data_IF_641968164820
#
_entry.id   IF_641968164820
#
_cell.length_a   1.000
_cell.length_b   1.000
_cell.length_c   1.000
_cell.angle_alpha   90.00
_cell.angle_beta   90.00
_cell.angle_gamma   90.00
#
_symmetry.space_group_name_H-M   'P 1'
#
loop_
_entity.id
_entity.type
_entity.pdbx_description
1 polymer ?
#
# COMPACT_ATOMS: atom_id res chain seq x y z
N UNK A 1 -8.93 -27.19 -28.31
CA UNK A 1 -9.60 -25.86 -28.83
C UNK A 1 -11.01 -25.54 -27.53
N UNK A 2 -12.19 -27.08 -27.59
CA UNK A 2 -13.03 -26.38 -26.92
C UNK A 2 -12.99 -26.68 -25.12
N UNK A 3 -11.65 -27.08 -24.65
CA UNK A 3 -11.85 -27.02 -23.08
C UNK A 3 -11.37 -25.28 -23.19
N UNK A 4 -10.34 -25.19 -23.91
CA UNK A 4 -9.93 -23.27 -23.48
C UNK A 4 -11.20 -22.89 -23.71
N UNK A 5 -12.33 -22.93 -24.73
CA UNK A 5 -13.02 -21.96 -24.28
C UNK A 5 -14.49 -22.00 -23.27
N UNK A 6 -14.52 -23.44 -23.21
CA UNK A 6 -15.35 -23.57 -22.15
C UNK A 6 -14.82 -22.98 -20.80
N UNK A 7 -13.54 -23.13 -20.30
CA UNK A 7 -12.27 -22.28 -19.45
C UNK A 7 -12.90 -21.03 -19.41
N UNK A 8 -12.80 -20.35 -20.93
CA UNK A 8 -13.24 -18.76 -20.94
C UNK A 8 -14.30 -18.17 -20.37
N UNK A 9 -15.44 -19.34 -20.89
CA UNK A 9 -16.49 -18.90 -21.23
C UNK A 9 -17.18 -18.94 -19.40
N UNK A 10 -16.22 -19.85 -19.02
CA UNK A 10 -16.68 -20.21 -17.48
C UNK A 10 -16.10 -18.65 -16.35
N UNK A 11 -14.72 -18.79 -17.17
CA UNK A 11 -14.43 -17.13 -16.01
C UNK A 11 -15.00 -16.01 -16.50
N UNK A 12 -15.45 -15.56 -17.88
CA UNK A 12 -16.09 -14.48 -18.13
C UNK A 12 -17.98 -14.70 -17.58
N UNK A 13 -17.83 -15.85 -17.11
CA UNK A 13 -19.00 -15.66 -16.94
C UNK A 13 -19.45 -15.54 -14.94
N UNK A 14 -18.34 -15.85 -14.27
CA UNK A 14 -17.55 -15.65 -13.14
C UNK A 14 -17.76 -14.11 -12.79
N UNK A 15 -16.93 -13.47 -14.15
CA UNK A 15 -16.45 -12.00 -13.85
C UNK A 15 -17.87 -11.13 -14.22
N UNK A 16 -18.55 -11.88 -15.14
CA UNK A 16 -19.99 -10.74 -15.93
C UNK A 16 -21.20 -10.89 -14.25
N UNK A 17 -20.76 -11.82 -13.68
CA UNK A 17 -22.00 -11.79 -12.16
C UNK A 17 -21.95 -11.26 -11.25
N UNK A 18 -20.11 -10.97 -11.02
CA UNK A 18 -19.53 -10.23 -10.38
C UNK A 18 -20.08 -8.64 -10.74
N UNK A 19 -20.02 -8.20 -11.65
CA UNK A 19 -20.65 -6.62 -12.05
C UNK A 19 -22.27 -5.95 -11.39
N UNK A 20 -22.87 -6.98 -11.47
CA UNK A 20 -24.36 -6.41 -10.57
C UNK A 20 -23.99 -6.08 -9.40
N UNK A 21 -23.35 -6.92 -8.84
CA UNK A 21 -23.24 -6.58 -6.95
C UNK A 21 -22.59 -5.74 -6.69
N UNK A 22 -20.92 -5.30 -7.40
CA UNK A 22 -20.32 -4.51 -7.80
C UNK A 22 -21.07 -2.74 -7.81
N UNK A 23 -22.17 -2.90 -8.79
CA UNK A 23 -22.78 -1.87 -9.43
C UNK A 23 -24.08 -1.66 -8.22
N UNK A 24 -24.31 -2.75 -7.25
CA UNK A 24 -25.32 -2.51 -6.34
C UNK A 24 -24.94 -1.40 -5.16
N UNK A 25 -24.05 -2.28 -4.95
CA UNK A 25 -22.66 -1.67 -3.73
C UNK A 25 -22.56 -0.14 -3.97
N UNK A 26 -21.73 -0.25 -5.17
CA UNK A 26 -21.33 1.30 -5.54
C UNK A 26 -22.84 2.75 -5.63
N UNK A 27 -23.90 1.75 -6.05
CA UNK A 27 -24.84 2.74 -6.18
C UNK A 27 -25.79 3.51 -4.43
N UNK A 28 -25.47 1.67 -3.46
CA UNK A 28 -25.45 2.02 -1.89
C UNK A 28 -24.72 3.22 -1.33
N UNK A 29 -22.80 2.71 -1.90
CA UNK A 29 -22.20 4.11 -1.43
C UNK A 29 -22.46 5.42 -1.98
N UNK A 30 -22.70 5.62 -2.92
CA UNK A 30 -23.05 6.87 -3.60
C UNK A 30 -24.17 7.61 -2.75
N UNK A 31 -25.86 6.23 -3.18
CA UNK A 31 -26.14 7.07 -1.89
C UNK A 31 -25.63 7.84 -0.47
N UNK A 32 -25.32 7.10 -0.01
CA UNK A 32 -25.03 7.43 1.28
C UNK A 32 -24.16 8.92 1.08
N UNK A 33 -23.21 8.83 0.43
CA UNK A 33 -22.56 10.47 0.22
C UNK A 33 -23.17 11.17 -0.32
N UNK A 34 -24.39 11.12 -1.16
CA UNK A 34 -25.77 11.93 -1.15
C UNK A 34 -26.06 12.52 -0.37
N UNK A 35 -26.80 11.37 0.56
CA UNK A 35 -27.58 12.02 1.80
C UNK A 35 -26.90 12.06 3.47
N UNK A 36 -25.66 12.20 3.42
CA UNK A 36 -25.05 12.58 4.71
C UNK A 36 -25.28 13.62 5.66
N UNK A 37 -26.94 14.07 5.32
CA UNK A 37 -27.13 15.23 5.87
C UNK A 37 -28.49 14.29 6.49
N UNK A 38 -29.31 13.06 5.65
CA UNK A 38 -30.66 13.06 6.62
C UNK A 38 -30.98 11.56 6.75
N UNK A 39 -29.64 10.91 6.03
CA UNK A 39 -30.31 9.01 6.20
C UNK A 39 -29.42 8.22 6.75
N UNK A 40 -30.08 7.52 8.19
CA UNK A 40 -29.40 6.03 8.45
C UNK A 40 -28.75 5.30 7.79
N UNK A 41 -28.00 4.84 7.56
CA UNK A 41 -27.03 4.30 6.13
C UNK A 41 -28.26 2.68 6.46
N UNK A 42 -28.73 2.25 5.28
CA UNK A 42 -29.10 1.32 5.36
C UNK A 42 -28.43 -0.53 5.90
N UNK A 43 -28.80 -1.10 6.64
CA UNK A 43 -27.87 -2.01 7.40
C UNK A 43 -27.28 -2.76 6.33
N UNK A 44 -27.74 -3.23 4.74
CA UNK A 44 -26.89 -3.84 4.12
C UNK A 44 -25.79 -3.19 3.14
N UNK A 45 -25.47 -2.15 4.01
CA UNK A 45 -24.66 -1.02 3.28
C UNK A 45 -23.04 -1.61 3.72
N UNK A 46 -21.79 -1.43 3.22
CA UNK A 46 -20.48 -1.42 3.67
C UNK A 46 -20.42 -0.26 4.83
N UNK A 47 -20.61 0.87 4.53
CA UNK A 47 -20.85 2.09 5.24
C UNK A 47 -22.03 1.32 6.80
N UNK A 48 -22.96 0.80 6.63
CA UNK A 48 -23.89 0.16 7.61
C UNK A 48 -23.19 -0.83 8.81
N UNK A 49 -22.70 -1.97 7.79
CA UNK A 49 -21.85 -2.66 8.90
C UNK A 49 -21.19 -1.96 9.41
N UNK A 50 -19.89 -1.24 8.98
CA UNK A 50 -19.26 -1.09 9.81
C UNK A 50 -19.77 0.22 10.94
N UNK A 51 -20.44 0.91 10.67
CA UNK A 51 -20.95 1.64 12.04
C UNK A 51 -21.54 0.78 12.76
N UNK A 52 -22.60 0.12 12.23
CA UNK A 52 -22.78 -1.28 13.56
C UNK A 52 -21.77 -2.00 14.41
N UNK A 53 -20.60 -2.42 13.84
CA UNK A 53 -19.76 -2.82 14.49
C UNK A 53 -19.04 -1.79 15.36
N UNK A 54 -18.77 -0.70 14.88
CA UNK A 54 -18.61 0.52 15.69
C UNK A 54 -19.08 0.27 17.08
N UNK A 55 -20.75 0.61 16.85
CA UNK A 55 -21.37 0.81 17.92
C UNK A 55 -21.22 -0.23 19.00
N UNK A 56 -21.77 -1.41 18.42
CA UNK A 56 -21.06 -2.55 19.53
C UNK A 56 -19.76 -2.52 20.02
N UNK A 57 -18.68 -2.69 19.39
CA UNK A 57 -17.06 -2.22 20.24
C UNK A 57 -17.44 -1.01 20.93
N UNK A 58 -17.85 -0.33 20.66
CA UNK A 58 -18.17 1.24 21.45
C UNK A 58 -18.97 1.10 23.23
N UNK A 59 -19.95 0.28 22.74
CA UNK A 59 -21.03 -0.34 23.72
C UNK A 59 -20.17 -1.59 24.87
N UNK A 60 -19.24 -2.37 24.07
CA UNK A 60 -18.46 -2.88 24.93
C UNK A 60 -17.50 -2.90 25.78
N UNK A 61 -17.12 -1.06 25.73
CA UNK A 61 -15.74 -0.50 25.90
C UNK A 61 -14.50 -0.93 25.35
N UNK A 62 -14.75 -1.69 24.51
CA UNK A 62 -13.58 -2.18 23.36
C UNK A 62 -12.92 -1.21 22.86
N UNK A 63 -11.35 -1.53 22.56
CA UNK A 63 -10.76 -0.98 21.40
C UNK A 63 -11.34 -0.42 20.15
N UNK A 64 -12.20 0.18 19.66
CA UNK A 64 -12.78 0.57 18.49
C UNK A 64 -11.76 0.90 17.43
N UNK A 65 -10.58 1.42 17.70
CA UNK A 65 -9.58 1.21 16.66
C UNK A 65 -8.90 0.22 16.44
N UNK A 66 -8.58 -0.72 17.49
CA UNK A 66 -8.07 -1.98 16.47
C UNK A 66 -9.16 -3.43 16.19
N UNK A 67 -10.28 -2.93 16.84
CA UNK A 67 -11.36 -3.45 16.27
C UNK A 67 -11.50 -3.03 14.84
N UNK A 68 -11.62 -2.00 14.31
CA UNK A 68 -12.07 -1.76 13.23
C UNK A 68 -10.96 -1.93 12.25
N UNK A 69 -9.11 -1.51 12.55
CA UNK A 69 -7.91 -1.98 11.76
C UNK A 69 -8.23 -3.56 11.93
N UNK A 70 -8.33 -4.54 12.76
CA UNK A 70 -8.97 -5.92 12.30
C UNK A 70 -9.56 -6.08 11.35
N UNK A 71 -11.05 -5.15 11.40
CA UNK A 71 -11.77 -5.60 10.07
C UNK A 71 -11.37 -5.08 8.95
N UNK A 72 -10.67 -3.85 9.03
CA UNK A 72 -10.62 -3.56 7.61
C UNK A 72 -8.93 -4.89 7.00
N UNK A 73 -8.29 -5.10 7.63
CA UNK A 73 -7.20 -6.41 7.31
C UNK A 73 -7.70 -7.52 7.10
N UNK A 74 -9.22 -8.11 7.56
CA UNK A 74 -9.80 -8.98 7.68
C UNK A 74 -10.52 -8.64 6.24
N UNK A 75 -10.98 -7.52 5.53
CA UNK A 75 -12.11 -7.09 4.72
C UNK A 75 -11.06 -7.12 3.15
N UNK A 76 -9.51 -6.13 3.38
CA UNK A 76 -8.33 -6.66 2.62
C UNK A 76 -8.11 -8.09 2.47
N UNK A 77 -7.86 -8.93 3.42
CA UNK A 77 -7.85 -10.71 2.72
C UNK A 77 -8.69 -10.94 1.98
N UNK A 78 -10.07 -11.01 2.43
CA UNK A 78 -10.85 -11.32 1.84
C UNK A 78 -11.17 -11.39 0.75
N UNK A 79 -10.62 -9.74 0.09
CA UNK A 79 -10.86 -9.36 -1.06
C UNK A 79 -9.98 -10.04 -2.06
N UNK A 80 -8.67 -10.32 -1.36
CA UNK A 80 -7.43 -10.89 -2.02
C UNK A 80 -7.85 -12.50 -2.08
N UNK A 81 -8.74 -12.99 -1.35
CA UNK A 81 -9.19 -14.53 -1.42
C UNK A 81 -10.00 -14.98 -2.38
N UNK A 82 -11.37 -14.16 -2.53
CA UNK A 82 -12.51 -13.72 -3.06
C UNK A 82 -12.08 -14.09 -4.75
N UNK A 83 -10.90 -13.50 -5.48
CA UNK A 83 -10.63 -13.84 -7.05
C UNK A 83 -9.46 -14.77 -6.95
N UNK A 84 -9.44 -15.47 -6.04
CA UNK A 84 -8.00 -16.63 -5.97
C UNK A 84 -8.65 -17.68 -6.87
N UNK A 85 -9.85 -17.82 -7.06
CA UNK A 85 -10.36 -18.86 -8.03
C UNK A 85 -10.42 -18.35 -9.57
N UNK A 86 -10.54 -17.10 -9.47
CA UNK A 86 -10.12 -16.30 -10.92
C UNK A 86 -9.21 -16.55 -11.73
N UNK A 87 -8.52 -16.18 -10.74
CA UNK A 87 -7.09 -16.14 -11.15
C UNK A 87 -6.36 -16.79 -11.67
N UNK A 88 -6.85 -18.59 -11.02
CA UNK A 88 -6.08 -19.85 -11.36
C UNK A 88 -7.02 -19.96 -12.74
N UNK A 89 -8.04 -20.01 -12.89
CA UNK A 89 -9.10 -20.02 -14.57
C UNK A 89 -8.31 -18.82 -15.09
N UNK A 90 -7.62 -18.29 -15.15
CA UNK A 90 -7.53 -17.14 -16.33
C UNK A 90 -5.63 -17.73 -16.52
N UNK A 91 -5.04 -18.34 -15.66
CA UNK A 91 -3.93 -18.49 -15.70
C UNK A 91 -3.86 -20.18 -16.40
N UNK A 92 -4.84 -21.03 -16.52
CA UNK A 92 -5.10 -22.23 -16.92
C UNK A 92 -5.33 -22.00 -18.60
N UNK A 93 -5.97 -20.59 -18.64
CA UNK A 93 -6.07 -20.57 -20.49
C UNK A 93 -4.64 -20.98 -21.08
N UNK A 94 -3.52 -19.71 -21.08
CA UNK A 94 -2.12 -20.34 -21.70
C UNK A 94 -1.50 -21.57 -21.65
N UNK A 95 -1.73 -22.58 -20.47
CA UNK A 95 -1.50 -24.33 -20.05
C UNK A 95 -2.14 -24.92 -20.75
N UNK A 96 -3.58 -24.91 -20.82
CA UNK A 96 -4.40 -25.90 -21.60
C UNK A 96 -4.41 -25.61 -23.33
N UNK A 97 -3.72 -24.36 -23.82
CA UNK A 97 -3.50 -23.60 -24.70
C UNK A 97 -2.26 -24.83 -25.66
N UNK A 98 -1.19 -24.75 -24.64
CA UNK A 98 0.14 -25.51 -24.88
C UNK A 98 -0.56 -27.30 -24.76
N UNK A 99 -0.95 -27.70 -23.88
CA UNK A 99 -1.17 -28.84 -23.88
C UNK A 99 -2.32 -29.22 -24.66
N UNK A 100 -2.56 -28.29 -25.68
CA UNK A 100 -3.55 -28.98 -26.32
C UNK A 100 -2.30 -29.09 -27.90
N UNK A 101 -1.19 -28.12 -28.36
CA UNK A 101 -0.54 -28.03 -29.02
C UNK A 101 0.81 -29.19 -28.83
N UNK A 102 0.90 -29.45 -27.52
CA UNK A 102 1.47 -30.87 -27.18
C UNK A 102 0.65 -31.97 -27.69
N UNK A 103 -0.45 -32.55 -27.50
CA UNK A 103 -1.41 -33.54 -28.11
C UNK A 103 -0.79 -33.56 -29.41
N UNK A 104 -1.51 -32.68 -30.40
CA UNK A 104 -1.43 -32.27 -31.74
C UNK A 104 -0.07 -32.67 -32.07
N UNK A 105 1.11 -31.72 -31.31
CA UNK A 105 2.72 -32.28 -31.92
C UNK A 105 2.77 -33.67 -31.46
N UNK A 106 2.57 -34.90 -30.50
CA UNK A 106 2.53 -36.09 -30.51
C UNK A 106 1.54 -36.84 -31.51
N UNK A 107 0.30 -36.50 -31.91
CA UNK A 107 -0.40 -37.29 -32.58
C UNK A 107 0.82 -36.95 -33.70
N UNK A 108 1.11 -36.00 -34.58
CA UNK A 108 1.64 -35.82 -35.77
C UNK A 108 3.14 -36.63 -36.04
N UNK A 109 3.60 -36.95 -34.81
CA UNK A 109 4.96 -37.61 -34.69
C UNK A 109 4.66 -39.11 -34.61
N UNK A 110 3.93 -39.07 -34.13
CA UNK A 110 3.40 -40.93 -34.19
C UNK A 110 2.70 -41.48 -35.73
N UNK A 111 2.10 -39.92 -36.28
CA UNK A 111 1.73 -40.77 -37.94
C UNK A 111 2.80 -40.08 -38.71
N UNK A 112 3.66 -39.57 -38.33
CA UNK A 112 4.83 -39.54 -39.37
C UNK A 112 5.70 -40.62 -39.49
N UNK A 113 6.06 -40.92 -37.88
CA UNK A 113 6.55 -42.54 -37.54
C UNK A 113 5.79 -43.64 -38.37
N UNK A 114 4.75 -43.85 -38.60
CA UNK A 114 4.39 -44.68 -39.29
C UNK A 114 4.91 -44.67 -40.75
N UNK A 115 4.53 -43.24 -41.38
CA UNK A 115 4.63 -43.45 -42.64
C UNK A 115 6.74 -43.38 -43.03
N UNK A 116 6.91 -43.52 -41.82
CA UNK A 116 8.35 -43.82 -42.32
C UNK A 116 8.88 -44.99 -42.45
N UNK A 117 8.21 -46.22 -41.76
CA UNK A 117 7.77 -47.35 -41.43
C UNK A 117 7.02 -48.17 -43.13
N UNK A 118 7.03 -47.21 -43.73
CA UNK A 118 6.01 -47.53 -45.11
C UNK A 118 7.07 -47.70 -46.10
N UNK A 119 8.89 -47.82 -46.11
CA UNK A 119 9.87 -47.61 -46.79
C UNK A 119 9.97 -46.47 -47.36
N UNK A 120 10.85 -46.07 -46.46
CA UNK A 120 12.34 -45.25 -47.65
C UNK A 120 12.69 -44.95 -48.96
N UNK A 121 11.40 -43.90 -49.78
CA UNK A 121 10.85 -43.61 -50.70
C UNK A 121 11.46 -41.74 -50.23
N UNK A 122 11.67 -40.73 -50.41
CA UNK A 122 11.62 -39.67 -50.15
C UNK A 122 10.60 -38.76 -50.86
N UNK A 123 9.65 -38.87 -51.67
CA UNK A 123 8.40 -38.15 -52.23
C UNK A 123 7.78 -38.49 -51.10
N UNK A 124 7.39 -40.10 -50.94
CA UNK A 124 6.08 -40.57 -49.88
C UNK A 124 6.52 -39.53 -48.34
N UNK A 125 7.78 -39.50 -48.13
CA UNK A 125 8.23 -38.56 -47.04
C UNK A 125 7.51 -37.32 -47.01
N UNK A 126 7.94 -36.85 -48.13
CA UNK A 126 7.54 -35.26 -48.44
C UNK A 126 6.27 -34.85 -48.24
N UNK A 127 5.38 -36.09 -49.06
CA UNK A 127 4.28 -36.19 -49.49
C UNK A 127 3.29 -36.17 -47.58
N UNK A 128 3.63 -37.10 -46.91
CA UNK A 128 3.40 -37.29 -45.15
C UNK A 128 3.45 -35.95 -44.91
N UNK A 129 4.84 -35.61 -44.97
CA UNK A 129 4.79 -34.08 -44.33
C UNK A 129 3.60 -32.97 -44.34
N UNK A 130 3.82 -33.06 -46.25
CA UNK A 130 2.42 -31.96 -46.21
C UNK A 130 1.22 -32.64 -45.97
N UNK A 131 1.13 -33.58 -46.20
CA UNK A 131 -0.67 -33.83 -45.57
C UNK A 131 -1.15 -34.18 -44.10
N UNK A 132 0.10 -34.73 -43.48
CA UNK A 132 0.22 -34.83 -42.03
C UNK A 132 0.56 -33.88 -41.09
N UNK A 133 1.31 -33.28 -41.43
CA UNK A 133 2.46 -32.48 -40.38
C UNK A 133 2.37 -30.84 -40.28
N UNK A 134 2.68 -30.71 -41.48
CA UNK A 134 2.51 -29.14 -41.76
C UNK A 134 1.00 -28.20 -41.85
N UNK A 135 0.01 -29.08 -41.71
CA UNK A 135 -1.30 -28.49 -41.64
C UNK A 135 -2.24 -28.66 -40.34
N UNK A 136 -1.43 -30.07 -39.49
CA UNK A 136 -1.63 -29.84 -38.10
C UNK A 136 -1.00 -29.26 -36.97
N UNK A 137 0.22 -28.91 -37.40
CA UNK A 137 0.93 -27.71 -37.02
C UNK A 137 0.53 -26.50 -36.83
N UNK A 138 0.50 -26.27 -37.81
CA UNK A 138 -0.30 -24.42 -38.46
C UNK A 138 -1.66 -24.52 -37.47
N UNK A 139 -2.52 -25.41 -37.42
CA UNK A 139 -3.73 -25.55 -36.69
C UNK A 139 -3.45 -25.83 -35.03
N UNK A 140 -2.64 -26.36 -34.51
CA UNK A 140 -1.96 -26.13 -32.95
C UNK A 140 -1.33 -25.01 -32.77
N UNK A 141 -0.72 -24.14 -33.90
CA UNK A 141 0.03 -22.79 -33.02
C UNK A 141 -1.09 -21.88 -32.98
N UNK A 142 -2.05 -21.74 -33.88
CA UNK A 142 -3.84 -21.19 -34.15
C UNK A 142 -4.73 -21.23 -32.80
N UNK A 143 -4.50 -23.06 -32.04
CA UNK A 143 -5.16 -23.12 -30.44
C UNK A 143 -4.19 -22.46 -29.26
N UNK A 144 -3.07 -22.26 -29.54
CA UNK A 144 -2.21 -21.19 -28.90
C UNK A 144 -2.42 -20.21 -28.64
N UNK A 145 -2.74 -19.39 -29.95
CA UNK A 145 -2.88 -18.21 -30.44
C UNK A 145 -3.84 -17.34 -29.41
N UNK A 146 -4.68 -17.94 -29.88
CA UNK A 146 -6.35 -18.04 -28.97
C UNK A 146 -6.33 -18.07 -27.68
N UNK A 147 -5.44 -19.38 -27.00
CA UNK A 147 -5.65 -19.26 -25.69
C UNK A 147 -4.85 -18.28 -24.72
N UNK A 148 -3.92 -17.80 -25.31
CA UNK A 148 -2.93 -16.46 -24.85
C UNK A 148 -3.96 -15.35 -25.23
N UNK A 149 -4.61 -14.66 -26.67
CA UNK A 149 -5.36 -13.75 -26.58
C UNK A 149 -6.55 -13.63 -25.52
N UNK A 150 -7.43 -14.96 -25.38
CA UNK A 150 -8.47 -15.07 -24.52
C UNK A 150 -8.47 -14.80 -22.79
N UNK A 151 -6.92 -15.47 -22.65
CA UNK A 151 -6.21 -15.07 -21.42
C UNK A 151 -5.80 -13.61 -21.07
N UNK A 152 -5.37 -12.73 -21.90
CA UNK A 152 -5.26 -11.49 -22.00
C UNK A 152 -6.47 -10.71 -21.77
N UNK A 153 -7.68 -10.69 -22.03
CA UNK A 153 -8.54 -10.35 -22.09
C UNK A 153 -9.27 -10.40 -21.10
N UNK A 154 -9.23 -11.90 -20.42
CA UNK A 154 -10.03 -12.56 -19.46
C UNK A 154 -8.86 -11.54 -17.83
N UNK A 155 -8.25 -11.47 -18.27
CA UNK A 155 -7.27 -11.17 -17.05
C UNK A 155 -7.18 -9.42 -16.87
N UNK A 156 -7.34 -8.99 -18.26
CA UNK A 156 -7.87 -7.26 -18.50
C UNK A 156 -8.94 -7.09 -17.29
N UNK A 157 -10.05 -7.67 -17.84
CA UNK A 157 -11.49 -7.82 -17.96
C UNK A 157 -12.00 -8.06 -15.93
N UNK A 158 -10.87 -9.13 -15.20
CA UNK A 158 -10.43 -9.25 -14.14
C UNK A 158 -9.93 -7.67 -13.48
N UNK A 159 -8.70 -7.29 -13.98
CA UNK A 159 -7.89 -6.13 -13.26
C UNK A 159 -9.46 -5.11 -13.21
N UNK A 160 -9.86 -4.95 -14.34
CA UNK A 160 -10.76 -3.57 -13.94
C UNK A 160 -11.83 -3.86 -13.28
N UNK A 161 -12.36 -5.48 -12.72
CA UNK A 161 -13.55 -5.89 -11.38
C UNK A 161 -12.53 -5.43 -10.63
N UNK A 162 -11.59 -5.67 -10.25
CA UNK A 162 -11.09 -5.98 -8.75
C UNK A 162 -10.44 -3.92 -8.40
N UNK A 163 -10.60 -3.36 -9.43
CA UNK A 163 -10.20 -1.84 -9.27
C UNK A 163 -11.14 -1.62 -9.25
N UNK A 164 -12.25 -1.47 -9.45
CA UNK A 164 -13.78 -1.01 -9.48
C UNK A 164 -14.74 -1.83 -7.91
N UNK A 165 -13.63 -3.04 -7.77
CA UNK A 165 -14.20 -2.98 -5.94
C UNK A 165 -13.38 -2.38 -5.37
N UNK A 166 -12.01 -2.24 -5.25
CA UNK A 166 -11.18 -1.67 -4.13
C UNK A 166 -11.51 -0.16 -4.01
N UNK A 167 -11.58 0.55 -5.33
CA UNK A 167 -12.40 2.13 -5.31
C UNK A 167 -13.90 2.34 -4.87
N UNK A 168 -14.79 1.28 -4.59
CA UNK A 168 -16.07 0.94 -4.04
C UNK A 168 -15.84 1.07 -2.31
N UNK A 169 -14.65 -0.10 -2.05
CA UNK A 169 -14.31 0.15 -0.65
C UNK A 169 -13.65 1.06 -0.34
N UNK A 170 -12.73 1.69 -0.81
CA UNK A 170 -12.44 3.00 -0.53
C UNK A 170 -13.04 4.34 -0.12
N UNK A 171 -14.17 4.44 -1.11
CA UNK A 171 -15.45 5.36 -0.88
C UNK A 171 -16.03 5.43 0.22
N UNK A 172 -16.37 3.95 0.27
CA UNK A 172 -17.64 3.63 1.45
C UNK A 172 -16.60 3.85 2.89
N UNK A 173 -15.33 3.79 2.92
CA UNK A 173 -14.21 4.03 4.35
C UNK A 173 -14.52 5.95 4.73
N UNK A 174 -14.79 6.19 3.57
CA UNK A 174 -14.37 8.09 3.48
C UNK A 174 -15.75 8.01 3.61
N UNK A 175 -16.92 7.80 3.56
CA UNK A 175 -17.68 8.20 3.69
C UNK A 175 -18.59 7.82 5.80
N UNK A 176 -18.00 6.06 5.56
CA UNK A 176 -17.46 5.94 7.43
C UNK A 176 -17.28 6.85 8.72
N UNK A 177 -15.85 7.12 8.03
CA UNK A 177 -14.97 8.31 8.61
C UNK A 177 -16.30 9.79 8.82
N UNK A 178 -16.50 10.12 7.78
CA UNK A 178 -17.76 11.51 7.83
C UNK A 178 -18.69 11.34 8.61
N UNK A 179 -19.30 9.94 9.13
CA UNK A 179 -20.43 9.38 9.70
C UNK A 179 -19.79 9.80 11.28
N UNK A 180 -18.48 9.00 11.15
CA UNK A 180 -17.87 8.85 12.26
C UNK A 180 -17.85 10.50 13.51
N UNK A 181 -17.35 11.34 12.56
CA UNK A 181 -16.67 12.91 12.90
C UNK A 181 -18.11 13.19 13.26
N UNK A 182 -19.30 12.92 12.78
CA UNK A 182 -20.36 13.64 13.50
C UNK A 182 -21.37 12.92 14.05
N UNK A 183 -20.73 11.48 14.76
CA UNK A 183 -21.22 11.22 16.42
C UNK A 183 -21.40 12.15 17.61
N UNK A 184 -22.75 12.68 18.06
CA UNK A 184 -22.23 12.94 19.38
C UNK A 184 -21.36 12.89 20.16
N UNK A 185 -20.60 13.06 20.93
CA UNK A 185 -18.95 12.35 21.77
C UNK A 185 -19.98 11.68 22.82
N UNK A 186 -21.27 11.61 23.10
CA UNK A 186 -21.80 10.84 24.14
C UNK A 186 -21.94 9.27 23.50
N UNK A 187 -21.93 8.95 22.22
CA UNK A 187 -22.48 7.93 21.22
C UNK A 187 -20.80 7.37 21.01
N UNK A 188 -19.92 8.06 21.19
CA UNK A 188 -18.59 7.92 20.53
C UNK A 188 -17.17 7.32 21.64
N UNK A 189 -17.75 7.47 22.58
CA UNK A 189 -17.21 7.28 24.02
C UNK A 189 -16.72 5.33 23.58
N UNK A 190 -15.35 5.40 23.92
CA UNK A 190 -14.46 5.72 24.85
C UNK A 190 -13.08 5.73 23.61
N UNK A 191 -13.09 5.29 22.70
CA UNK A 191 -11.89 4.97 21.77
C UNK A 191 -11.34 6.41 21.21
N UNK A 192 -12.30 7.88 20.97
CA UNK A 192 -12.01 8.90 20.53
C UNK A 192 -11.38 9.99 21.92
N UNK A 193 -12.05 9.42 23.28
CA UNK A 193 -11.52 9.76 23.90
C UNK A 193 -9.88 9.35 24.64
N UNK A 194 -9.36 8.02 23.97
CA UNK A 194 -8.04 7.74 24.10
C UNK A 194 -7.06 8.44 23.19
N UNK A 195 -7.52 8.68 21.78
CA UNK A 195 -6.65 9.11 20.81
C UNK A 195 -6.73 11.04 21.33
N UNK A 196 -7.60 11.31 21.97
CA UNK A 196 -7.69 12.72 22.38
C UNK A 196 -6.71 12.67 23.55
N UNK A 197 -6.69 11.69 24.35
CA UNK A 197 -5.42 11.25 25.54
C UNK A 197 -4.07 11.43 25.28
N UNK A 198 -3.82 10.74 23.89
CA UNK A 198 -3.06 10.66 23.44
C UNK A 198 -2.57 11.84 22.79
N UNK A 199 -3.16 12.52 22.08
CA UNK A 199 -2.63 13.77 21.58
C UNK A 199 -2.38 14.39 22.74
N UNK A 200 -3.16 14.56 23.54
CA UNK A 200 -2.58 15.77 25.17
C UNK A 200 -1.28 15.24 25.34
N UNK A 201 -1.28 13.71 25.93
CA UNK A 201 0.11 13.03 26.03
C UNK A 201 0.94 13.60 25.86
N UNK A 202 0.86 13.45 23.98
CA UNK A 202 1.98 13.68 23.14
C UNK A 202 2.00 15.25 22.77
N UNK A 203 1.32 16.21 23.53
CA UNK A 203 1.71 17.59 23.36
C UNK A 203 2.30 18.05 24.69
N UNK A 204 2.09 17.46 25.67
CA UNK A 204 2.43 17.34 27.32
C UNK A 204 3.76 16.85 27.30
N UNK A 205 4.38 16.08 26.83
CA UNK A 205 5.73 15.97 26.39
C UNK A 205 6.59 16.25 25.69
N UNK A 206 6.02 16.82 24.42
CA UNK A 206 6.38 18.00 23.71
C UNK A 206 6.82 19.53 24.40
N UNK A 207 5.54 20.13 25.13
CA UNK A 207 6.10 21.33 26.21
C UNK A 207 7.23 20.38 26.96
N UNK A 208 7.03 19.93 27.76
CA UNK A 208 8.04 19.16 28.77
C UNK A 208 9.90 19.22 28.48
N UNK A 209 9.90 18.52 27.34
CA UNK A 209 10.91 18.63 25.92
C UNK A 209 11.29 19.92 25.49
N UNK A 210 10.29 20.93 25.26
CA UNK A 210 10.74 22.37 24.95
C UNK A 210 11.27 23.35 26.41
N UNK A 211 10.67 22.75 27.14
CA UNK A 211 11.12 23.40 28.93
C UNK A 211 12.32 22.87 29.08
N UNK A 212 12.91 21.85 29.08
CA UNK A 212 13.84 20.86 29.45
C UNK A 212 15.21 21.49 28.25
N UNK A 213 14.78 21.68 27.03
CA UNK A 213 15.48 22.66 26.46
C UNK A 213 15.88 23.84 26.72
N UNK A 214 14.88 24.57 26.83
CA UNK A 214 15.39 26.18 27.30
C UNK A 214 15.91 26.34 28.70
N UNK A 215 15.82 24.94 29.97
CA UNK A 215 16.81 24.77 30.94
C UNK A 215 18.35 24.74 30.55
N UNK A 216 18.56 23.63 29.35
CA UNK A 216 19.51 23.67 29.15
C UNK A 216 20.54 24.76 27.97
N UNK A 217 19.52 25.74 27.60
CA UNK A 217 20.04 26.65 26.66
C UNK A 217 20.45 27.99 27.72
N UNK A 218 19.89 27.63 28.86
CA UNK A 218 19.81 28.67 30.17
C UNK A 218 21.31 28.87 30.54
N UNK A 219 20.86 27.68 30.81
CA UNK A 219 22.65 26.63 31.83
C UNK A 219 23.94 26.81 30.87
N UNK A 220 23.60 26.63 29.62
CA UNK A 220 24.64 26.82 28.92
C UNK A 220 25.27 28.39 28.30
N UNK A 221 24.14 29.48 28.47
CA UNK A 221 24.74 30.56 28.64
C UNK A 221 24.81 31.11 30.27
N UNK A 222 24.40 30.51 30.95
CA UNK A 222 25.20 30.64 32.53
C UNK A 222 26.44 30.61 32.53
N UNK A 223 27.19 29.39 31.99
CA UNK A 223 28.27 28.63 31.61
C UNK A 223 29.31 29.50 30.72
N UNK A 224 28.38 30.16 29.59
CA UNK A 224 29.17 30.86 29.22
C UNK A 224 29.72 32.56 29.73
N UNK A 225 28.81 33.10 30.43
CA UNK A 225 29.10 34.54 31.09
C UNK A 225 30.17 33.88 32.68
N UNK A 226 29.88 32.62 32.94
CA UNK A 226 31.01 32.50 34.11
C UNK A 226 32.42 32.21 33.07
N UNK A 227 32.86 31.43 31.94
CA UNK A 227 33.85 31.58 31.30
C UNK A 227 34.32 32.87 30.91
N UNK A 228 33.36 34.03 31.31
CA UNK A 228 33.89 35.53 30.17
C UNK A 228 34.39 35.87 31.33
N UNK A 229 33.65 35.95 32.68
CA UNK A 229 34.35 36.23 34.15
C UNK A 229 35.10 36.01 34.37
N UNK A 230 35.93 34.55 34.41
CA UNK A 230 37.05 33.95 34.48
C UNK A 230 38.03 34.65 33.46
N UNK A 231 37.92 34.63 32.01
CA UNK A 231 38.87 35.30 31.33
C UNK A 231 38.94 37.06 31.59
N UNK A 232 37.99 37.27 32.38
CA UNK A 232 38.24 38.96 32.59
C UNK A 232 39.19 39.10 33.64
N UNK A 233 38.65 37.89 34.70
CA UNK A 233 40.04 37.73 36.08
C UNK A 233 41.17 37.89 35.53
N UNK A 234 41.13 37.00 34.42
CA UNK A 234 42.98 36.33 34.35
C UNK A 234 43.74 37.87 33.50
N UNK A 235 42.63 38.68 32.80
CA UNK A 235 42.94 40.07 32.18
C UNK A 235 43.21 41.00 33.22
N UNK A 236 42.51 41.00 34.13
CA UNK A 236 42.70 41.90 35.32
C UNK A 236 44.38 41.74 35.84
N UNK A 237 44.16 40.51 36.47
CA UNK A 237 45.75 39.92 37.18
C UNK A 237 46.68 40.26 36.15
N UNK A 238 46.61 40.05 34.66
CA UNK A 238 47.39 40.77 34.13
C UNK A 238 48.00 41.81 33.97
N UNK A 239 47.01 42.63 33.64
CA UNK A 239 47.23 44.21 33.78
C UNK A 239 47.49 44.41 35.40
N UNK A 240 47.55 43.86 36.29
CA UNK A 240 48.16 44.34 37.94
C UNK A 240 49.55 43.70 37.66
N UNK A 241 49.46 42.74 37.22
CA UNK A 241 51.15 42.42 37.34
C UNK A 241 51.82 43.19 36.30
N UNK A 242 51.36 43.44 34.90
CA UNK A 242 52.70 45.20 34.43
C UNK A 242 52.57 46.33 35.06
N UNK A 243 51.27 46.70 36.06
CA UNK A 243 51.28 48.19 36.66
C UNK A 243 52.24 47.88 37.99
N UNK A 244 52.31 46.55 38.19
CA UNK A 244 53.77 46.23 39.31
C UNK A 244 54.58 46.35 38.77
N UNK A 245 54.91 45.51 37.15
CA UNK A 245 56.06 45.66 36.91
C UNK A 245 56.65 47.23 35.81
N UNK A 246 55.38 48.21 35.85
CA UNK A 246 55.76 49.74 35.68
C UNK A 246 56.45 49.88 36.59
N UNK A 247 55.66 50.16 37.87
CA UNK A 247 55.97 50.38 39.32
C UNK A 247 57.19 50.43 40.20
N UNK A 248 58.17 49.05 39.30
CA UNK A 248 59.72 49.00 39.83
C UNK A 248 60.55 49.37 39.03
N UNK A 249 60.26 49.94 37.78
CA UNK A 249 60.92 50.61 36.72
C UNK A 249 61.57 52.30 37.33
N UNK A 250 62.71 52.17 38.33
CA UNK A 250 63.17 54.00 38.35
C UNK A 250 62.94 55.02 37.32
N UNK A 251 61.90 55.86 37.09
CA UNK A 251 61.87 56.98 36.14
C UNK A 251 63.00 57.71 36.31
N UNK A 252 64.58 57.35 36.14
CA UNK A 252 65.22 58.32 35.40
C UNK A 252 64.68 59.42 35.02
N UNK A 253 64.91 60.82 36.04
CA UNK A 253 64.27 62.12 35.61
C UNK A 253 65.90 62.43 35.03
N UNK A 254 65.76 63.15 33.94
CA UNK A 254 67.04 63.73 33.83
C UNK A 254 66.97 65.14 33.85
N UNK A 255 66.95 65.59 34.79
CA UNK A 255 67.45 67.14 34.94
C UNK A 255 68.29 67.85 33.90
N UNK A 256 67.49 68.00 32.97
CA UNK A 256 68.28 68.83 32.09
C UNK A 256 68.65 70.66 32.42
N UNK A 257 70.24 71.20 33.14
CA UNK A 257 70.32 72.13 33.49
C UNK A 257 70.48 73.17 32.48
N UNK A 258 69.70 74.06 32.21
CA UNK A 258 70.34 75.01 31.55
C UNK A 258 71.65 75.56 32.25
N UNK A 259 72.59 76.01 31.62
CA UNK A 259 74.07 76.85 31.48
C UNK A 259 75.04 76.20 32.26
#
# INVERSE_FOLDING_TARGET
MTLVIAVFITTVLRIVRAVPDIRRERAATARAVANIGSVKPGEDTLVGRRLKLFKEAAEAGSDCEAVLSARSALDESEMANKHHLDHALIWALPVFGFIGTALTMAAMVGSFGNALDGRGDPGVLIAALKQYVLPELASAFGVTMIALFLSVLAFGAMALVERAERANVGAADEVFLIYLARLPGKEAAPGLQGLTRELAQVQGLTRELSHMQGLTQELAHSRGRTEELVKGLDALRTAVDRLAAAESRPQKYTLVREQ
#
